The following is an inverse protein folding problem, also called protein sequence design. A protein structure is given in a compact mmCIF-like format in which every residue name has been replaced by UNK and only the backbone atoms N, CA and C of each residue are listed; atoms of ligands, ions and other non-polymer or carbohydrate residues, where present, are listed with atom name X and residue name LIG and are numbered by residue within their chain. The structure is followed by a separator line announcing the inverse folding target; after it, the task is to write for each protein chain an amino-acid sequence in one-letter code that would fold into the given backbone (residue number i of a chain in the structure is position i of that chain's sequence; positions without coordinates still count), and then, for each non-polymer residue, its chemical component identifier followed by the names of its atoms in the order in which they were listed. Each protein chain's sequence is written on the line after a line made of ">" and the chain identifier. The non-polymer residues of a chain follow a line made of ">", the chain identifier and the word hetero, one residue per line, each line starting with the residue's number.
data_IF_652436117549
#
_entry.id   IF_652436117549
#
_cell.length_a   1.000
_cell.length_b   1.000
_cell.length_c   1.000
_cell.angle_alpha   90.00
_cell.angle_beta   90.00
_cell.angle_gamma   90.00
#
_symmetry.space_group_name_H-M   'P 1'
#
loop_
_entity.id
_entity.type
_entity.pdbx_description
1 polymer ?
#
# COMPACT_ATOMS: atom_id res chain seq x y z
N UNK A 1 -33.17 3.90 -5.20
CA UNK A 1 -33.86 5.18 -4.68
C UNK A 1 -34.47 5.66 -3.15
N UNK A 2 -33.97 6.06 -2.14
CA UNK A 2 -34.42 7.88 -2.41
C UNK A 2 -33.16 8.59 -1.82
N UNK A 3 -33.05 9.79 -2.49
CA UNK A 3 -31.78 10.42 -2.06
C UNK A 3 -32.40 11.39 -0.57
N UNK A 4 -31.25 11.68 -0.05
CA UNK A 4 -31.74 12.63 0.96
C UNK A 4 -30.01 13.55 1.65
N UNK A 5 -30.11 14.84 1.04
CA UNK A 5 -29.93 16.10 1.76
C UNK A 5 -28.56 16.36 2.86
N UNK A 6 -27.55 16.44 1.75
CA UNK A 6 -26.68 17.58 2.83
C UNK A 6 -26.95 18.60 3.42
N UNK A 7 -26.43 18.47 4.72
CA UNK A 7 -26.49 19.26 5.66
C UNK A 7 -25.22 19.65 6.62
N UNK A 8 -24.54 20.53 6.10
CA UNK A 8 -23.32 21.19 6.64
C UNK A 8 -24.15 21.70 7.69
N UNK A 9 -22.75 21.90 9.45
CA UNK A 9 -22.90 22.90 10.60
C UNK A 9 -21.17 23.24 10.75
N UNK A 10 -20.67 24.32 10.75
CA UNK A 10 -19.68 24.55 11.00
C UNK A 10 -19.62 25.44 12.21
N UNK A 11 -18.92 24.46 13.09
CA UNK A 11 -18.65 24.80 15.02
C UNK A 11 -17.77 25.58 14.93
N UNK A 12 -18.10 26.95 15.00
CA UNK A 12 -16.57 27.60 15.57
C UNK A 12 -16.07 27.73 16.87
N UNK A 13 -15.31 27.01 17.17
CA UNK A 13 -14.92 26.98 18.56
C UNK A 13 -13.91 27.83 18.78
N UNK A 14 -14.38 28.61 19.57
CA UNK A 14 -14.11 30.38 20.38
C UNK A 14 -12.73 29.18 21.62
N UNK A 15 -11.64 30.36 20.77
CA UNK A 15 -10.82 30.03 21.78
C UNK A 15 -10.75 31.30 23.01
N UNK A 16 -11.07 30.27 24.67
CA UNK A 16 -10.76 31.79 25.34
C UNK A 16 -9.42 31.39 25.86
N UNK A 17 -8.72 32.68 25.86
CA UNK A 17 -7.58 32.76 26.86
C UNK A 17 -7.79 33.02 28.11
N UNK A 18 -7.01 31.85 28.51
CA UNK A 18 -6.60 31.96 29.64
C UNK A 18 -5.44 32.57 30.46
N UNK A 19 -5.56 33.46 31.09
CA UNK A 19 -4.79 34.12 31.79
C UNK A 19 -4.26 33.67 33.27
N UNK A 20 -2.83 33.44 33.43
CA UNK A 20 -2.30 33.05 34.24
C UNK A 20 -1.85 33.51 36.07
N UNK A 21 -2.24 33.53 36.63
CA UNK A 21 -1.88 34.02 37.94
C UNK A 21 -0.35 34.31 38.39
N UNK A 22 0.32 35.26 38.47
CA UNK A 22 1.61 35.79 39.29
C UNK A 22 1.42 35.13 40.74
N UNK A 23 2.26 33.99 41.13
CA UNK A 23 2.47 34.02 42.43
C UNK A 23 3.40 34.32 42.67
N UNK A 24 3.33 34.94 44.07
CA UNK A 24 4.53 35.66 44.85
C UNK A 24 5.18 34.96 45.71
N UNK A 25 6.94 35.26 45.61
CA UNK A 25 7.94 34.48 46.14
C UNK A 25 7.72 34.68 47.59
N UNK A 26 7.25 33.54 48.72
CA UNK A 26 7.14 33.58 50.05
C UNK A 26 8.45 33.13 50.57
N UNK A 27 8.92 33.59 51.12
CA UNK A 27 10.60 32.90 51.81
C UNK A 27 10.80 32.11 52.59
N UNK A 28 10.66 30.65 52.92
CA UNK A 28 11.12 30.26 54.00
C UNK A 28 12.63 29.69 54.04
N UNK A 29 13.44 30.65 54.79
CA UNK A 29 15.12 29.82 54.92
C UNK A 29 15.00 28.76 56.08
N UNK A 30 14.33 27.34 55.93
CA UNK A 30 15.07 26.02 56.40
C UNK A 30 16.45 26.14 56.26
N UNK A 31 16.91 25.78 58.16
CA UNK A 31 18.63 25.62 57.86
C UNK A 31 18.49 24.26 58.19
N UNK A 32 18.93 23.66 57.22
CA UNK A 32 19.19 22.11 56.82
C UNK A 32 20.62 22.28 57.83
N UNK A 33 20.89 21.58 58.98
CA UNK A 33 22.30 20.81 59.34
C UNK A 33 22.64 19.74 58.56
N UNK A 34 23.54 20.11 57.63
CA UNK A 34 24.33 19.58 56.77
C UNK A 34 25.77 18.64 57.79
N UNK A 35 25.05 17.37 58.15
CA UNK A 35 26.16 16.08 58.76
C UNK A 35 26.94 16.10 57.92
N UNK A 36 27.88 16.80 57.76
CA UNK A 36 29.16 16.52 56.64
C UNK A 36 29.75 15.44 56.67
N UNK A 37 29.53 14.48 56.66
CA UNK A 37 30.45 13.01 56.26
C UNK A 37 30.87 13.23 54.51
N UNK A 38 32.19 13.55 54.65
CA UNK A 38 32.69 13.62 53.33
C UNK A 38 32.43 12.64 52.69
N UNK A 39 31.20 12.20 51.83
CA UNK A 39 31.59 11.41 50.91
C UNK A 39 32.99 11.74 49.67
N UNK A 40 34.04 11.07 49.73
CA UNK A 40 35.30 10.87 49.11
C UNK A 40 35.18 10.40 47.70
N UNK A 41 34.65 11.73 47.14
CA UNK A 41 35.04 11.29 44.93
C UNK A 41 36.07 11.01 44.74
N UNK A 42 36.42 9.86 44.50
CA UNK A 42 37.64 9.40 44.19
C UNK A 42 37.87 9.71 42.82
N UNK A 43 38.45 10.38 41.90
CA UNK A 43 38.40 11.07 40.46
C UNK A 43 39.21 9.52 39.92
N UNK A 44 38.41 8.94 38.56
CA UNK A 44 39.34 8.14 38.20
C UNK A 44 40.68 8.79 37.20
N UNK A 45 40.58 10.02 37.20
CA UNK A 45 41.63 10.74 36.25
C UNK A 45 42.86 11.06 37.60
N UNK A 46 43.19 11.17 38.41
CA UNK A 46 43.96 11.19 39.13
C UNK A 46 45.07 10.81 39.27
N UNK A 47 46.14 11.07 38.19
CA UNK A 47 47.24 10.00 37.99
C UNK A 47 48.12 9.82 38.88
N UNK A 48 47.65 8.57 39.30
CA UNK A 48 48.47 7.94 40.57
C UNK A 48 49.61 6.80 40.25
N UNK A 49 50.55 6.19 40.74
CA UNK A 49 51.36 4.54 40.22
C UNK A 49 50.10 3.45 39.73
N UNK A 50 48.97 3.35 40.59
CA UNK A 50 47.84 2.60 40.07
C UNK A 50 47.35 2.99 39.20
N UNK A 51 47.44 2.85 38.06
CA UNK A 51 46.35 3.60 36.90
C UNK A 51 45.00 2.26 36.28
N UNK A 52 44.60 1.60 37.34
CA UNK A 52 43.96 0.47 36.81
C UNK A 52 42.72 0.34 38.21
N UNK A 53 41.99 1.35 38.66
CA UNK A 53 40.69 1.57 39.82
C UNK A 53 39.64 1.55 38.69
N UNK A 54 39.47 0.48 38.71
CA UNK A 54 37.78 -0.20 37.73
C UNK A 54 36.91 0.57 38.61
N UNK A 55 36.15 1.95 38.21
CA UNK A 55 35.29 1.65 39.23
C UNK A 55 33.89 0.55 39.31
N UNK A 56 33.21 0.03 40.59
CA UNK A 56 32.27 -0.96 40.65
C UNK A 56 30.91 -0.77 39.90
N UNK A 57 30.61 -1.68 39.06
CA UNK A 57 29.57 -1.65 38.42
C UNK A 57 28.51 -2.52 38.83
N UNK A 58 29.00 -3.33 39.87
CA UNK A 58 28.02 -4.49 40.78
C UNK A 58 26.31 -3.77 40.59
N UNK A 59 26.33 -2.67 40.61
CA UNK A 59 24.29 -2.19 40.74
C UNK A 59 23.95 -1.95 39.11
N UNK A 60 24.77 -2.51 38.33
CA UNK A 60 24.63 -2.68 36.67
C UNK A 60 24.69 -3.57 36.14
N UNK A 61 25.57 -4.67 36.13
CA UNK A 61 25.82 -5.83 35.97
C UNK A 61 24.90 -6.83 36.20
N UNK A 62 24.12 -7.44 35.59
CA UNK A 62 23.02 -8.64 35.72
C UNK A 62 24.20 -9.67 36.42
N UNK A 63 23.84 -10.47 37.12
CA UNK A 63 23.94 -11.33 38.56
C UNK A 63 23.92 -12.92 37.87
N UNK A 64 23.12 -12.94 37.05
CA UNK A 64 23.09 -14.23 36.45
C UNK A 64 23.99 -14.33 34.83
N UNK A 65 23.59 -15.65 34.56
CA UNK A 65 24.36 -16.10 33.37
C UNK A 65 24.10 -15.28 31.96
N UNK A 66 24.90 -14.98 31.19
CA UNK A 66 24.80 -13.89 29.87
C UNK A 66 23.73 -14.38 28.87
N UNK A 67 23.51 -15.72 28.66
CA UNK A 67 22.84 -16.24 27.45
C UNK A 67 21.13 -15.74 27.79
N UNK A 68 20.69 -15.52 29.14
CA UNK A 68 19.05 -14.76 28.99
C UNK A 68 19.07 -13.59 28.42
N UNK A 69 19.55 -12.32 29.07
CA UNK A 69 19.70 -11.08 28.52
C UNK A 69 20.24 -10.73 27.28
N UNK A 70 20.84 -11.91 26.92
CA UNK A 70 21.28 -11.81 25.18
C UNK A 70 20.38 -11.83 24.15
N UNK A 71 19.49 -13.05 24.35
CA UNK A 71 18.65 -13.58 24.20
C UNK A 71 17.21 -12.71 24.23
N UNK A 72 16.89 -12.15 25.35
CA UNK A 72 15.98 -10.85 25.49
C UNK A 72 16.04 -9.32 24.21
N UNK A 73 17.44 -9.32 24.18
CA UNK A 73 17.95 -8.62 23.09
C UNK A 73 17.99 -8.49 21.80
N UNK A 74 18.21 -9.95 21.23
CA UNK A 74 18.09 -10.29 20.28
C UNK A 74 16.44 -10.63 19.99
N UNK A 75 15.94 -10.96 21.05
CA UNK A 75 14.55 -10.33 20.31
C UNK A 75 14.02 -9.43 20.18
N UNK A 76 13.99 -8.43 21.03
CA UNK A 76 13.74 -7.52 21.04
C UNK A 76 14.28 -6.36 19.50
N UNK A 77 15.44 -6.98 19.07
CA UNK A 77 15.75 -6.06 18.22
C UNK A 77 15.50 -6.90 16.60
N UNK A 78 15.00 -8.31 16.85
CA UNK A 78 14.63 -9.35 15.79
C UNK A 78 13.09 -9.03 15.62
N UNK A 79 12.14 -8.25 16.68
CA UNK A 79 11.07 -8.20 16.58
C UNK A 79 10.54 -6.72 15.98
N UNK A 80 11.72 -5.94 16.30
CA UNK A 80 11.42 -4.17 15.67
C UNK A 80 12.06 -4.39 14.23
N UNK A 81 13.16 -5.47 13.72
CA UNK A 81 13.07 -5.67 12.77
C UNK A 81 12.48 -6.41 11.57
N UNK A 82 11.38 -7.02 12.19
CA UNK A 82 10.55 -7.56 11.73
C UNK A 82 9.47 -7.02 11.15
N UNK A 83 8.90 -5.65 12.38
CA UNK A 83 8.28 -4.94 11.84
C UNK A 83 8.31 -4.14 10.70
N UNK A 84 9.97 -3.29 10.76
CA UNK A 84 10.22 -2.58 10.25
C UNK A 84 10.42 -3.15 9.11
N UNK A 85 10.88 -4.33 8.30
CA UNK A 85 10.84 -5.32 7.18
C UNK A 85 8.92 -4.84 7.07
N UNK A 86 8.18 -5.59 7.45
CA UNK A 86 6.92 -5.42 7.08
C UNK A 86 6.70 -3.74 6.87
N UNK A 87 6.74 -2.87 7.37
CA UNK A 87 6.45 -1.90 7.06
C UNK A 87 7.01 -1.23 5.53
N UNK A 88 8.20 -1.29 5.79
CA UNK A 88 8.75 -1.06 4.03
C UNK A 88 8.22 -1.63 2.61
N UNK A 89 8.08 -3.12 3.46
CA UNK A 89 7.30 -4.46 2.15
C UNK A 89 6.10 -3.43 1.69
N UNK A 90 5.52 -2.58 2.73
CA UNK A 90 4.16 -2.25 2.61
C UNK A 90 3.78 -1.17 1.85
N UNK A 91 5.29 -0.30 2.48
CA UNK A 91 5.93 1.19 1.46
C UNK A 91 5.82 1.31 0.43
N UNK A 92 6.79 0.01 -0.15
CA UNK A 92 7.34 -0.02 -1.29
C UNK A 92 5.92 -0.83 -2.48
N UNK A 93 5.36 -1.89 -1.73
CA UNK A 93 3.87 -2.30 -2.67
C UNK A 93 3.20 -1.28 -2.77
N UNK A 94 2.94 0.03 -1.97
CA UNK A 94 1.73 1.17 -2.17
C UNK A 94 2.22 1.79 -3.30
N UNK A 95 3.62 2.37 -3.39
CA UNK A 95 4.47 2.57 -4.55
C UNK A 95 4.10 2.07 -5.95
N UNK A 96 4.49 0.47 -5.47
CA UNK A 96 4.19 -0.10 -7.04
C UNK A 96 2.75 -0.23 -7.76
N UNK A 97 1.73 -0.73 -6.52
CA UNK A 97 0.20 -0.30 -7.15
C UNK A 97 -0.42 0.98 -7.31
N UNK A 98 0.30 2.11 -6.85
CA UNK A 98 0.05 3.19 -7.43
C UNK A 98 0.57 3.76 -8.93
N UNK A 99 1.83 3.18 -9.25
CA UNK A 99 2.37 3.50 -9.88
C UNK A 99 1.36 2.03 -11.56
N UNK A 100 0.96 1.20 -11.00
CA UNK A 100 0.18 0.16 -11.35
C UNK A 100 -1.08 0.80 -12.44
N UNK A 101 -2.07 0.10 -13.21
CA UNK A 101 -3.20 0.08 -13.43
C UNK A 101 -4.38 0.40 -12.35
N UNK A 102 -4.36 1.82 -12.84
CA UNK A 102 -5.95 2.54 -12.05
C UNK A 102 -6.94 1.88 -11.67
N UNK A 103 -7.75 2.12 -10.66
CA UNK A 103 -9.28 1.06 -10.53
C UNK A 103 -10.60 1.63 -12.10
N UNK A 104 -9.99 2.98 -12.58
CA UNK A 104 -10.42 3.63 -13.45
C UNK A 104 -10.37 2.78 -15.25
N UNK A 105 -9.14 1.93 -15.06
CA UNK A 105 -8.71 1.22 -16.30
C UNK A 105 -9.28 -0.17 -15.95
N UNK A 106 -9.78 -0.82 -14.37
CA UNK A 106 -10.23 -1.53 -14.51
C UNK A 106 -11.42 -1.29 -14.75
N UNK A 107 -12.76 -0.27 -13.80
CA UNK A 107 -13.69 -0.27 -14.21
C UNK A 107 -14.04 0.11 -16.62
N UNK A 108 -13.15 -0.07 -17.01
CA UNK A 108 -13.29 -0.14 -18.17
C UNK A 108 -12.74 -1.19 -18.79
N UNK A 109 -12.77 -2.24 -17.56
CA UNK A 109 -12.27 -3.84 -18.28
C UNK A 109 -13.32 -4.07 -19.13
N UNK A 110 -14.81 -3.91 -18.32
CA UNK A 110 -16.19 -4.57 -19.17
C UNK A 110 -16.84 -3.24 -20.23
N UNK A 111 -17.43 -3.33 -21.21
CA UNK A 111 -18.53 -2.81 -22.02
C UNK A 111 -19.62 -3.64 -22.22
N UNK A 112 -21.16 -3.23 -22.41
CA UNK A 112 -22.03 -3.87 -22.13
C UNK A 112 -22.07 -2.89 -23.58
N UNK A 113 -22.69 -3.94 -24.62
CA UNK A 113 -23.72 -3.94 -25.50
C UNK A 113 -24.74 -4.12 -25.78
N UNK A 114 -25.62 -3.27 -26.42
CA UNK A 114 -27.01 -3.99 -26.65
C UNK A 114 -26.66 -4.27 -28.02
N UNK A 115 -27.08 -5.75 -27.65
CA UNK A 115 -26.90 -6.46 -29.29
C UNK A 115 -28.17 -5.80 -30.22
N UNK A 116 -29.62 -6.14 -29.60
CA UNK A 116 -30.86 -5.26 -30.35
C UNK A 116 -30.51 -3.73 -31.35
N UNK A 117 -29.85 -3.15 -30.66
CA UNK A 117 -29.51 -1.96 -31.41
C UNK A 117 -29.09 -1.99 -32.39
N UNK A 118 -28.05 -3.10 -33.02
CA UNK A 118 -27.00 -3.65 -34.65
C UNK A 118 -27.77 -4.34 -35.72
N UNK A 119 -28.07 -3.64 -36.07
CA UNK A 119 -29.00 -4.82 -37.66
C UNK A 119 -28.17 -5.73 -38.21
N UNK A 120 -28.65 -6.07 -38.76
CA UNK A 120 -27.82 -7.17 -39.51
C UNK A 120 -27.48 -6.78 -40.70
N UNK A 121 -25.75 -7.30 -40.73
CA UNK A 121 -25.18 -6.75 -42.33
C UNK A 121 -24.51 -5.89 -42.09
N UNK A 122 -24.59 -4.91 -40.75
CA UNK A 122 -23.65 -3.46 -40.12
C UNK A 122 -22.63 -3.78 -39.34
N UNK A 123 -21.26 -3.26 -39.65
CA UNK A 123 -20.41 -3.27 -38.75
C UNK A 123 -20.20 -2.10 -37.72
N UNK A 124 -20.02 -2.24 -36.86
CA UNK A 124 -20.12 -1.37 -35.40
C UNK A 124 -18.22 -1.42 -34.88
N UNK A 125 -17.83 -0.32 -34.57
CA UNK A 125 -16.19 0.07 -34.48
C UNK A 125 -16.85 0.67 -32.61
N UNK A 126 -16.11 -0.06 -31.53
CA UNK A 126 -15.92 0.39 -30.12
C UNK A 126 -14.75 0.57 -30.03
N UNK A 127 -13.92 1.47 -28.86
CA UNK A 127 -12.78 1.33 -28.35
C UNK A 127 -13.41 0.78 -26.37
N UNK A 128 -12.11 -0.59 -27.08
CA UNK A 128 -12.45 -1.45 -25.68
C UNK A 128 -10.85 -1.04 -25.03
N UNK A 129 -10.34 -1.11 -24.13
CA UNK A 129 -8.86 -1.15 -23.14
C UNK A 129 -7.81 -0.65 -24.23
N UNK A 130 -8.63 1.16 -24.84
CA UNK A 130 -7.53 1.18 -25.56
C UNK A 130 -7.14 0.89 -27.20
N UNK A 131 -8.16 -0.55 -27.34
CA UNK A 131 -8.03 -1.34 -28.56
C UNK A 131 -9.37 -0.97 -29.48
N UNK A 132 -9.47 -1.45 -30.99
CA UNK A 132 -10.64 -1.00 -31.30
C UNK A 132 -11.39 -2.42 -31.23
N UNK A 133 -12.29 -2.92 -31.22
CA UNK A 133 -13.15 -4.07 -31.49
C UNK A 133 -14.14 -3.86 -32.37
N UNK A 134 -13.94 -4.94 -33.26
CA UNK A 134 -15.00 -5.18 -34.46
C UNK A 134 -16.36 -5.95 -33.75
N UNK A 135 -17.04 -5.38 -33.74
CA UNK A 135 -18.70 -6.47 -33.77
C UNK A 135 -19.38 -6.31 -35.39
N UNK A 136 -19.42 -7.38 -35.80
CA UNK A 136 -20.49 -7.79 -36.81
C UNK A 136 -21.40 -8.47 -36.35
N UNK A 137 -22.68 -8.17 -37.36
CA UNK A 137 -23.95 -8.90 -36.87
C UNK A 137 -24.24 -9.48 -38.42
N UNK A 138 -23.38 -10.79 -38.59
CA UNK A 138 -23.43 -11.78 -39.61
C UNK A 138 -24.69 -12.20 -40.35
N UNK A 139 -24.78 -11.86 -41.72
CA UNK A 139 -26.25 -12.35 -42.51
C UNK A 139 -25.88 -13.92 -42.63
N UNK A 140 -26.97 -14.64 -43.08
CA UNK A 140 -26.68 -16.41 -43.13
C UNK A 140 -25.85 -16.68 -43.89
N UNK A 141 -25.46 -15.68 -45.37
CA UNK A 141 -25.46 -16.22 -46.11
C UNK A 141 -23.68 -15.99 -46.01
N UNK A 142 -23.24 -15.28 -45.06
CA UNK A 142 -21.54 -14.94 -44.67
C UNK A 142 -21.13 -16.19 -43.55
N UNK A 143 -22.31 -16.54 -43.02
CA UNK A 143 -21.95 -17.89 -42.33
C UNK A 143 -21.86 -19.40 -42.90
N UNK A 144 -22.73 -19.14 -43.76
CA UNK A 144 -22.58 -20.38 -44.62
C UNK A 144 -20.82 -20.13 -45.58
N UNK A 145 -20.86 -19.40 -46.02
CA UNK A 145 -19.37 -18.76 -46.79
C UNK A 145 -18.33 -19.23 -46.02
N UNK A 146 -18.27 -18.75 -44.59
CA UNK A 146 -17.05 -18.87 -43.53
C UNK A 146 -17.19 -20.67 -43.20
N UNK A 147 -17.79 -21.09 -43.07
CA UNK A 147 -18.19 -22.74 -42.94
C UNK A 147 -17.86 -23.79 -43.62
N UNK A 148 -18.17 -23.11 -45.32
CA UNK A 148 -17.68 -23.74 -46.76
C UNK A 148 -15.98 -23.87 -46.81
N UNK A 149 -15.26 -22.69 -46.40
CA UNK A 149 -14.19 -22.18 -46.63
C UNK A 149 -13.38 -23.38 -46.03
N UNK A 150 -12.50 -23.88 -46.81
CA UNK A 150 -11.15 -24.83 -46.36
C UNK A 150 -10.09 -24.21 -45.65
N UNK A 151 -10.47 -24.46 -44.24
CA UNK A 151 -10.02 -23.65 -43.55
C UNK A 151 -8.65 -24.40 -43.04
N UNK A 152 -7.95 -25.83 -43.61
CA UNK A 152 -6.96 -26.66 -43.78
C UNK A 152 -6.07 -25.66 -44.05
N UNK A 153 -6.26 -24.84 -45.65
CA UNK A 153 -5.43 -24.26 -46.25
C UNK A 153 -5.05 -22.74 -45.68
N UNK A 154 -5.32 -22.44 -45.09
CA UNK A 154 -5.31 -20.96 -44.40
C UNK A 154 -3.55 -21.04 -43.17
N UNK A 155 -3.29 -19.86 -43.32
CA UNK A 155 -1.86 -20.20 -42.87
C UNK A 155 -2.11 -20.60 -41.05
N UNK A 156 -3.06 -20.26 -40.72
CA UNK A 156 -3.59 -20.41 -39.46
C UNK A 156 -5.15 -21.18 -39.29
N UNK A 157 -4.91 -22.40 -39.09
CA UNK A 157 -5.85 -23.51 -39.31
C UNK A 157 -6.68 -23.17 -38.27
N UNK A 158 -8.32 -22.62 -38.46
CA UNK A 158 -8.84 -22.24 -36.88
C UNK A 158 -10.37 -22.35 -37.70
N UNK A 159 -11.34 -23.33 -37.39
CA UNK A 159 -12.60 -23.93 -37.88
C UNK A 159 -13.90 -22.64 -37.37
N UNK A 160 -14.56 -21.85 -37.89
CA UNK A 160 -15.18 -21.01 -37.21
C UNK A 160 -15.87 -20.97 -36.26
N UNK A 161 -16.54 -22.20 -35.73
CA UNK A 161 -17.11 -22.72 -34.75
C UNK A 161 -15.87 -22.58 -33.40
N UNK A 162 -14.71 -22.71 -33.45
CA UNK A 162 -13.89 -22.26 -32.23
C UNK A 162 -13.47 -20.43 -32.24
N UNK A 163 -13.59 -19.93 -33.19
CA UNK A 163 -13.46 -18.51 -33.31
C UNK A 163 -14.92 -17.68 -32.58
N UNK A 164 -16.34 -17.95 -32.82
CA UNK A 164 -17.23 -17.11 -32.44
C UNK A 164 -18.21 -18.51 -31.73
N UNK A 165 -18.62 -18.26 -30.56
CA UNK A 165 -19.76 -18.50 -29.83
C UNK A 165 -21.57 -18.85 -29.96
N UNK A 166 -21.39 -17.85 -31.31
CA UNK A 166 -22.93 -17.47 -31.51
C UNK A 166 -22.64 -17.13 -32.85
N UNK A 167 -22.93 -17.62 -33.98
CA UNK A 167 -22.80 -18.03 -35.31
C UNK A 167 -22.91 -16.50 -36.28
N UNK A 168 -24.46 -15.91 -35.76
CA UNK A 168 -24.80 -14.27 -35.81
C UNK A 168 -23.59 -13.26 -35.84
N UNK A 169 -22.78 -13.77 -34.37
CA UNK A 169 -22.60 -12.53 -34.13
C UNK A 169 -20.38 -12.43 -33.98
N UNK A 170 -20.25 -11.84 -35.04
CA UNK A 170 -18.52 -11.97 -35.20
C UNK A 170 -18.06 -10.79 -34.32
N UNK A 171 -17.34 -11.10 -33.14
CA UNK A 171 -16.41 -10.15 -32.75
C UNK A 171 -15.21 -10.22 -32.37
N UNK A 172 -14.53 -9.59 -33.00
CA UNK A 172 -12.68 -9.58 -32.98
C UNK A 172 -12.13 -8.41 -32.41
N UNK A 173 -10.49 -8.43 -31.91
CA UNK A 173 -9.66 -7.67 -31.76
C UNK A 173 -9.56 -6.92 -33.01
N UNK A 174 -9.19 -5.48 -33.51
CA UNK A 174 -8.89 -4.92 -34.52
C UNK A 174 -7.30 -4.80 -34.35
N UNK A 175 -6.73 -5.51 -33.57
CA UNK A 175 -5.34 -5.26 -33.48
C UNK A 175 -4.43 -6.39 -34.37
N UNK A 176 -4.02 -5.89 -35.61
CA UNK A 176 -3.33 -6.54 -36.77
C UNK A 176 -2.32 -7.16 -36.02
N UNK A 177 -1.59 -8.33 -36.10
CA UNK A 177 -0.61 -9.53 -36.04
C UNK A 177 0.49 -9.00 -36.31
N UNK A 178 0.66 -7.79 -37.20
CA UNK A 178 1.91 -7.20 -38.21
C UNK A 178 2.44 -6.01 -38.11
N UNK A 179 1.87 -5.84 -37.01
CA UNK A 179 2.55 -4.61 -36.54
C UNK A 179 1.48 -3.28 -36.28
#
# INVERSE_FOLDING_TARGET
>A
MPALANTARAVARSWTAHQLPVARAAGCTAMQTRNASASSFDSPFKGGPDSTKIPSFAAYRNKGGETGPKVFQYFMVGTMGALSALGAKATVQDFLVNMSASADVLAQAKVEIDLAAIPEGKNVIIKWRGKPVFIRHRTESEIKEADDTKWESLRDPEPDSARVKQPEWLIMLGTSQHM
#
